data_IF_510398160616
#
_entry.id   IF_510398160616
#
_cell.length_a   1.000
_cell.length_b   1.000
_cell.length_c   1.000
_cell.angle_alpha   90.00
_cell.angle_beta   90.00
_cell.angle_gamma   90.00
#
_symmetry.space_group_name_H-M   'P 1'
#
loop_
_entity.id
_entity.type
_entity.pdbx_description
1 polymer ?
#
# COMPACT_ATOMS: atom_id res chain seq x y z
N UNK A 1 -4.06 -14.62 -9.94
CA UNK A 1 -5.30 -14.02 -9.54
C UNK A 1 -4.80 -12.56 -9.49
N UNK A 2 -5.37 -11.26 -9.41
CA UNK A 2 -5.41 -10.16 -9.08
C UNK A 2 -5.70 -9.65 -7.75
N UNK A 3 -5.05 -9.85 -6.46
CA UNK A 3 -5.40 -9.23 -5.19
C UNK A 3 -5.41 -7.64 -4.76
N UNK A 4 -6.52 -7.38 -4.55
CA UNK A 4 -6.45 -5.60 -4.19
C UNK A 4 -6.19 -5.71 -2.33
N UNK A 5 -5.32 -5.69 -1.42
CA UNK A 5 -5.44 -5.38 0.18
C UNK A 5 -5.15 -3.31 0.07
N UNK A 6 -6.47 -3.53 1.27
CA UNK A 6 -6.98 -1.98 1.57
C UNK A 6 -6.87 -1.90 3.18
N UNK A 7 -6.09 -1.41 3.48
CA UNK A 7 -5.60 -0.78 5.30
C UNK A 7 -5.11 0.77 5.75
N UNK A 8 -5.11 1.29 6.27
CA UNK A 8 -4.94 2.69 6.68
C UNK A 8 -3.41 2.58 6.76
N UNK A 9 -2.76 1.08 7.43
CA UNK A 9 -0.99 1.39 7.43
C UNK A 9 -0.54 0.72 6.65
N UNK A 10 0.51 0.29 5.55
CA UNK A 10 1.12 -0.48 4.74
C UNK A 10 2.23 -0.84 5.93
N UNK A 11 2.77 -2.39 5.86
CA UNK A 11 1.75 -3.29 5.59
C UNK A 11 0.23 -3.82 6.50
N UNK A 12 0.75 -3.60 7.94
CA UNK A 12 -0.23 -2.99 8.25
C UNK A 12 -0.30 -4.49 9.16
N UNK A 13 -1.49 -4.73 9.53
CA UNK A 13 -2.20 -6.42 10.43
C UNK A 13 -2.21 -7.66 9.32
N UNK A 14 -2.51 -6.89 8.02
CA UNK A 14 -2.05 -8.02 6.86
C UNK A 14 -1.23 -8.09 6.05
N UNK A 15 -0.09 -8.07 6.75
CA UNK A 15 1.15 -8.12 5.85
C UNK A 15 1.62 -9.57 5.94
N UNK A 16 1.04 -10.52 6.81
CA UNK A 16 1.67 -12.00 6.67
C UNK A 16 1.03 -12.76 5.46
N UNK A 17 -0.35 -12.23 5.45
CA UNK A 17 -1.04 -12.88 4.66
C UNK A 17 -0.67 -11.99 3.16
N UNK A 18 -0.64 -10.61 3.08
CA UNK A 18 0.23 -10.45 2.15
C UNK A 18 2.10 -10.76 1.46
N UNK A 19 2.45 -11.13 2.40
CA UNK A 19 3.37 -11.48 1.85
C UNK A 19 3.37 -13.28 1.72
N UNK A 20 2.54 -14.47 1.90
CA UNK A 20 2.24 -15.83 1.62
C UNK A 20 1.72 -15.28 -0.10
N UNK A 21 0.89 -14.47 -0.09
CA UNK A 21 0.09 -14.59 -1.29
C UNK A 21 0.89 -14.21 -2.36
N UNK A 22 2.13 -13.21 -2.41
CA UNK A 22 2.61 -12.33 -3.08
C UNK A 22 4.08 -13.07 -3.49
N UNK A 23 4.10 -14.11 -2.94
CA UNK A 23 5.44 -15.13 -2.96
C UNK A 23 4.98 -16.30 -3.98
N UNK A 24 3.52 -16.14 -4.54
CA UNK A 24 3.02 -17.02 -5.37
C UNK A 24 3.43 -16.33 -6.71
N UNK A 25 3.83 -16.57 -8.06
CA UNK A 25 4.00 -16.05 -9.33
C UNK A 25 2.83 -16.06 -9.76
N UNK A 26 1.71 -16.37 -9.15
CA UNK A 26 0.13 -16.68 -10.02
C UNK A 26 -0.25 -15.47 -9.17
N UNK A 27 0.18 -14.67 -8.41
CA UNK A 27 -0.85 -14.12 -8.02
C UNK A 27 0.10 -12.81 -8.05
N UNK A 28 -0.86 -11.65 -9.03
CA UNK A 28 -0.54 -10.15 -9.14
C UNK A 28 -1.09 -9.46 -7.33
N UNK A 29 -0.30 -8.71 -6.55
CA UNK A 29 -0.44 -8.28 -5.26
C UNK A 29 -0.68 -6.80 -4.84
N UNK A 30 -1.81 -6.01 -5.29
CA UNK A 30 -1.90 -4.94 -4.67
C UNK A 30 -2.13 -4.45 -3.28
N UNK A 31 -1.39 -3.03 -2.77
CA UNK A 31 -1.53 -2.17 -1.03
C UNK A 31 -1.64 -1.35 -1.45
N UNK A 32 -3.02 -0.88 -1.27
CA UNK A 32 -3.51 0.32 -1.00
C UNK A 32 -3.57 1.50 0.74
N UNK A 33 -3.13 1.87 0.70
CA UNK A 33 -2.87 2.71 1.94
C UNK A 33 -2.72 4.40 2.35
N UNK A 34 -3.62 4.93 3.21
CA UNK A 34 -3.07 6.28 3.48
C UNK A 34 -1.39 6.51 4.09
N UNK A 35 -1.05 5.59 4.46
CA UNK A 35 0.06 5.57 5.21
C UNK A 35 1.34 4.78 4.77
N UNK A 36 2.46 4.75 4.79
CA UNK A 36 4.11 3.87 4.44
C UNK A 36 4.99 4.10 5.46
N UNK A 37 5.55 3.27 6.23
CA UNK A 37 7.13 3.74 6.72
C UNK A 37 7.57 4.18 5.64
N UNK A 38 8.48 5.54 5.66
CA UNK A 38 9.45 5.60 4.71
C UNK A 38 10.77 4.48 4.42
N UNK A 39 11.10 3.99 3.17
CA UNK A 39 12.12 3.25 2.69
C UNK A 39 11.30 1.78 3.14
N UNK A 40 10.15 1.35 3.17
CA UNK A 40 9.49 0.13 3.55
C UNK A 40 9.32 -0.19 2.32
N UNK A 41 9.48 -2.02 1.32
CA UNK A 41 9.23 -2.18 0.38
C UNK A 41 8.72 -3.41 0.73
N UNK A 42 7.73 -4.35 0.17
CA UNK A 42 7.25 -6.06 0.35
C UNK A 42 7.47 -6.36 -1.49
N UNK A 43 8.69 -7.46 -1.31
CA UNK A 43 8.78 -8.45 -2.27
C UNK A 43 7.29 -8.42 -3.03
N UNK A 44 7.25 -8.57 -4.29
CA UNK A 44 6.07 -9.51 -5.02
C UNK A 44 4.78 -8.38 -5.14
N UNK A 45 4.65 -7.00 -3.95
CA UNK A 45 3.57 -6.62 -3.99
C UNK A 45 4.05 -4.69 -4.57
N UNK A 46 3.06 -4.58 -5.06
CA UNK A 46 2.80 -3.40 -5.62
C UNK A 46 2.13 -2.40 -4.70
N UNK A 47 2.52 -1.28 -4.21
CA UNK A 47 2.66 -0.41 -2.73
C UNK A 47 1.97 0.96 -3.44
N UNK A 48 0.62 1.38 -3.53
CA UNK A 48 -0.42 2.40 -4.20
C UNK A 48 -0.59 3.36 -2.57
N UNK A 49 0.37 4.31 -2.66
CA UNK A 49 0.09 5.34 -1.51
C UNK A 49 -1.22 6.55 -1.78
N UNK A 50 -1.80 6.21 -1.20
CA UNK A 50 -2.91 6.82 -1.38
C UNK A 50 -2.37 8.54 -0.89
N UNK A 51 -2.53 9.43 -1.71
CA UNK A 51 -1.57 11.26 -1.55
C UNK A 51 -2.77 11.47 -0.52
N UNK A 52 -2.63 11.77 0.19
CA UNK A 52 -3.55 12.67 1.53
C UNK A 52 -4.06 13.44 0.44
N UNK A 53 -5.52 13.55 0.40
CA UNK A 53 -6.00 15.01 -0.26
C UNK A 53 -5.48 15.81 0.41
N UNK A 54 -4.47 16.51 -0.06
CA UNK A 54 -4.00 18.30 0.33
C UNK A 54 -4.81 18.72 -0.22
N UNK A 55 -5.65 19.42 0.66
CA UNK A 55 -6.54 20.68 0.54
C UNK A 55 -4.88 21.22 0.56
N UNK A 56 -4.88 22.26 -0.78
CA UNK A 56 -3.85 23.08 -1.32
C UNK A 56 -4.46 24.27 0.02
N UNK A 57 -4.49 24.07 1.08
CA UNK A 57 -4.48 25.76 1.60
C UNK A 57 -3.93 26.41 1.01
N UNK A 58 -4.72 27.94 0.12
CA UNK A 58 -4.10 28.66 -0.45
C UNK A 58 -3.03 29.33 0.24
N UNK A 59 -2.25 29.47 -0.03
CA UNK A 59 -1.06 30.46 0.99
C UNK A 59 -1.32 31.67 0.26
N UNK A 60 -1.97 32.36 1.88
CA UNK A 60 -2.62 33.89 1.36
C UNK A 60 -1.16 34.72 0.78
N UNK A 61 -1.33 35.30 0.81
CA UNK A 61 -0.51 36.12 -0.55
C UNK A 61 0.50 37.49 1.29
#
# INVERSE_FOLDING_TARGET
MRILFINTHFPGTLGPLLSFLAAEERHECFFVSGYKRQGYSMPGVRHILLGGGGRKTPSLP
#
